data_IF_244511939528
#
_entry.id   IF_244511939528
#
_cell.length_a   1.000
_cell.length_b   1.000
_cell.length_c   1.000
_cell.angle_alpha   90.00
_cell.angle_beta   90.00
_cell.angle_gamma   90.00
#
_symmetry.space_group_name_H-M   'P 1'
#
loop_
_entity.id
_entity.type
_entity.pdbx_description
1 polymer ?
#
# COMPACT_ATOMS: atom_id res chain seq x y z
N UNK A 1 22.92 -3.03 27.97
CA UNK A 1 22.00 -2.86 26.75
C UNK A 1 22.02 -3.75 25.67
N UNK A 2 20.94 -4.47 25.33
CA UNK A 2 21.67 -5.87 23.98
C UNK A 2 21.52 -5.11 22.62
N UNK A 3 22.63 -5.71 22.22
CA UNK A 3 22.97 -5.21 20.30
C UNK A 3 21.19 -5.07 19.91
N UNK A 4 19.97 -5.54 20.05
CA UNK A 4 18.92 -5.85 19.39
C UNK A 4 18.38 -4.45 19.82
N UNK A 5 18.44 -3.88 21.15
CA UNK A 5 18.28 -2.98 21.57
C UNK A 5 18.52 -1.90 20.89
N UNK A 6 19.83 -1.70 20.98
CA UNK A 6 20.37 -0.53 20.27
C UNK A 6 20.23 -0.17 18.72
N UNK A 7 20.40 -0.97 17.92
CA UNK A 7 19.49 -1.41 16.80
C UNK A 7 18.19 -0.78 16.71
N UNK A 8 17.37 -1.38 17.28
CA UNK A 8 16.12 -0.52 17.29
C UNK A 8 15.48 0.78 17.31
N UNK A 9 16.76 1.45 18.70
CA UNK A 9 16.78 2.66 18.90
C UNK A 9 17.36 3.49 18.00
N UNK A 10 18.35 3.24 16.99
CA UNK A 10 19.35 3.60 16.32
C UNK A 10 18.14 4.00 14.70
N UNK A 11 17.38 2.67 14.69
CA UNK A 11 16.65 2.77 13.67
C UNK A 11 15.10 3.62 13.42
N UNK A 12 14.67 3.95 15.16
CA UNK A 12 13.57 4.12 14.94
C UNK A 12 14.40 6.09 15.09
N UNK A 13 15.12 6.25 15.34
CA UNK A 13 16.01 7.90 14.81
C UNK A 13 16.06 8.10 13.59
N UNK A 14 16.49 7.07 13.34
CA UNK A 14 16.55 7.36 11.17
C UNK A 14 15.73 7.49 10.54
N UNK A 15 14.59 6.67 10.69
CA UNK A 15 13.28 6.80 10.46
C UNK A 15 12.64 8.01 10.33
N UNK A 16 12.70 8.62 12.02
CA UNK A 16 11.88 10.03 12.57
C UNK A 16 12.79 10.88 11.82
N UNK A 17 13.82 10.70 11.62
CA UNK A 17 14.53 11.70 10.80
C UNK A 17 14.16 11.62 9.21
N UNK A 18 13.66 10.69 8.44
CA UNK A 18 13.34 10.65 7.05
C UNK A 18 12.13 11.16 6.97
N UNK A 19 10.93 11.09 7.87
CA UNK A 19 9.75 11.52 7.70
C UNK A 19 9.55 13.04 8.80
N UNK A 20 10.75 13.37 8.45
CA UNK A 20 10.84 14.78 9.59
C UNK A 20 9.96 15.35 10.94
N UNK A 21 10.01 14.02 11.52
CA UNK A 21 9.73 13.56 12.83
C UNK A 21 10.62 14.84 13.83
N UNK A 22 10.10 15.13 15.23
CA UNK A 22 11.02 14.93 16.25
C UNK A 22 11.65 14.11 16.70
N UNK A 23 12.64 13.55 16.73
CA UNK A 23 13.62 12.62 17.39
C UNK A 23 13.10 12.46 18.97
N UNK A 24 12.42 13.52 19.49
CA UNK A 24 12.04 12.86 21.49
C UNK A 24 10.85 12.30 21.44
N UNK A 25 10.03 12.61 20.71
CA UNK A 25 8.66 12.49 20.69
C UNK A 25 8.42 10.39 20.34
N UNK A 26 9.01 10.38 19.28
CA UNK A 26 9.56 8.85 18.72
C UNK A 26 10.20 8.30 19.82
N UNK A 27 10.87 8.26 20.62
CA UNK A 27 12.07 7.94 21.91
C UNK A 27 11.15 7.58 22.73
N UNK A 28 10.30 8.55 23.20
CA UNK A 28 8.92 8.20 24.52
C UNK A 28 8.24 7.24 23.78
N UNK A 29 7.77 6.75 22.55
CA UNK A 29 7.21 6.08 22.60
C UNK A 29 6.98 4.32 22.11
N UNK A 30 8.53 4.17 22.18
CA UNK A 30 8.83 2.65 21.87
C UNK A 30 8.62 1.71 22.61
N UNK A 31 7.45 1.02 22.00
CA UNK A 31 7.30 -0.31 21.84
C UNK A 31 8.13 -0.99 21.62
N UNK A 32 9.21 -2.05 22.34
CA UNK A 32 9.49 -3.16 21.96
C UNK A 32 8.86 -3.98 21.41
N UNK A 33 8.22 -4.35 20.72
CA UNK A 33 8.13 -5.76 20.47
C UNK A 33 8.66 -7.11 20.48
N UNK A 34 8.07 -7.69 21.59
CA UNK A 34 9.07 -8.73 22.01
C UNK A 34 9.55 -9.98 21.18
N UNK A 35 10.46 -10.54 20.36
CA UNK A 35 10.15 -11.30 19.27
C UNK A 35 9.83 -12.70 19.93
N UNK A 36 8.67 -13.04 19.46
CA UNK A 36 7.84 -14.50 18.99
C UNK A 36 8.91 -15.30 18.67
N UNK A 37 9.40 -16.40 19.25
CA UNK A 37 10.03 -17.49 19.08
C UNK A 37 10.59 -17.82 17.59
N UNK A 38 9.83 -18.20 17.19
CA UNK A 38 9.17 -19.11 16.06
C UNK A 38 8.75 -18.49 14.51
N UNK A 39 9.09 -17.40 14.45
CA UNK A 39 9.30 -16.74 12.97
C UNK A 39 10.25 -16.39 12.63
N UNK A 40 10.61 -17.52 11.85
CA UNK A 40 12.59 -17.49 11.13
C UNK A 40 12.13 -16.24 10.23
N UNK A 41 11.19 -15.27 9.44
CA UNK A 41 11.35 -14.58 8.21
C UNK A 41 10.44 -13.14 8.53
N UNK A 42 10.36 -12.51 10.23
CA UNK A 42 10.15 -11.39 10.00
C UNK A 42 11.68 -10.62 10.07
N UNK A 43 12.00 -9.49 9.62
CA UNK A 43 12.49 -8.37 10.11
C UNK A 43 12.36 -8.03 11.24
N UNK A 44 13.40 -8.24 11.95
CA UNK A 44 13.66 -8.48 13.37
C UNK A 44 14.23 -7.31 14.50
N UNK A 45 14.02 -6.10 13.64
CA UNK A 45 14.93 -4.98 13.99
C UNK A 45 14.01 -3.87 13.99
N UNK A 46 13.17 -3.28 13.12
CA UNK A 46 12.57 -1.99 12.75
C UNK A 46 11.64 -2.05 11.89
N UNK A 47 10.07 -1.36 12.47
CA UNK A 47 9.11 -1.59 11.91
C UNK A 47 8.56 0.34 12.18
N UNK A 48 8.32 0.61 11.21
CA UNK A 48 7.28 2.04 11.70
C UNK A 48 6.42 1.68 13.25
N UNK A 49 6.25 3.04 13.78
CA UNK A 49 5.30 2.45 15.26
C UNK A 49 3.77 2.68 14.72
N UNK A 50 2.80 2.48 15.28
CA UNK A 50 1.93 3.04 15.26
C UNK A 50 1.52 4.86 15.32
N UNK A 51 2.28 5.13 16.62
CA UNK A 51 2.71 6.46 17.16
C UNK A 51 3.38 7.00 15.91
N UNK A 52 4.15 7.13 15.16
CA UNK A 52 4.61 7.68 13.81
C UNK A 52 3.43 7.42 13.04
N UNK A 53 3.08 6.65 12.76
CA UNK A 53 1.61 6.95 11.36
C UNK A 53 0.76 8.14 12.33
N UNK A 54 0.01 8.02 13.71
CA UNK A 54 -0.69 8.75 13.99
C UNK A 54 0.12 10.48 13.47
N UNK A 55 1.49 11.04 14.06
CA UNK A 55 1.60 11.69 14.28
C UNK A 55 2.03 12.61 12.55
N UNK A 56 2.06 11.43 11.80
CA UNK A 56 2.67 12.01 9.84
C UNK A 56 1.01 12.26 9.40
N UNK A 57 -0.33 11.26 10.22
CA UNK A 57 -1.30 11.85 9.48
C UNK A 57 -1.37 13.15 8.78
N UNK A 58 -1.88 13.00 7.35
CA UNK A 58 -2.88 14.11 6.89
C UNK A 58 -3.70 13.96 6.56
N UNK A 59 -4.51 14.68 5.91
CA UNK A 59 -6.02 14.73 5.11
C UNK A 59 -6.19 15.68 3.76
N UNK A 60 -4.97 16.22 3.18
CA UNK A 60 -4.88 16.93 2.52
C UNK A 60 -3.95 15.95 1.53
N UNK A 61 -4.53 16.00 0.10
CA UNK A 61 -3.18 15.44 -0.88
C UNK A 61 -3.49 15.83 -2.46
N UNK A 62 -2.98 16.49 -2.99
CA UNK A 62 -2.39 16.69 -4.30
C UNK A 62 -3.19 15.92 -5.88
N UNK A 63 -2.95 14.30 -5.40
CA UNK A 63 -3.58 13.65 -6.42
C UNK A 63 -4.86 13.41 -6.49
N UNK A 64 -5.50 13.92 -5.21
CA UNK A 64 -6.83 13.93 -5.58
C UNK A 64 -7.79 15.44 -6.17
N UNK A 65 -6.64 16.13 -6.20
CA UNK A 65 -7.05 17.64 -6.55
C UNK A 65 -8.03 17.35 -8.43
N UNK A 66 -7.64 16.32 -9.05
CA UNK A 66 -8.00 16.60 -10.53
C UNK A 66 -9.48 15.83 -10.39
N UNK A 67 -9.32 15.20 -9.45
CA UNK A 67 -11.15 14.87 -9.51
C UNK A 67 -12.25 15.63 -8.65
N UNK A 68 -11.13 16.40 -8.03
CA UNK A 68 -12.04 17.34 -6.90
C UNK A 68 -12.88 18.69 -8.06
N UNK A 69 -11.60 18.80 -8.91
CA UNK A 69 -11.73 19.76 -9.66
C UNK A 69 -13.14 19.68 -11.20
N UNK A 70 -12.41 18.58 -11.24
CA UNK A 70 -13.80 17.36 -11.72
C UNK A 70 -15.44 17.46 -11.58
N UNK A 71 -14.93 17.39 -10.19
CA UNK A 71 -16.77 17.01 -9.34
C UNK A 71 -16.81 15.83 -9.19
N UNK A 72 -15.98 14.80 -9.38
CA UNK A 72 -16.43 12.82 -9.59
C UNK A 72 -15.85 13.02 -8.12
N UNK A 73 -15.30 13.59 -7.29
CA UNK A 73 -14.94 13.48 -5.77
C UNK A 73 -14.94 14.31 -5.14
N UNK A 74 -15.16 14.86 -3.95
CA UNK A 74 -15.59 15.50 -2.97
C UNK A 74 -13.89 15.87 -1.74
N UNK A 75 -13.78 16.82 -1.01
CA UNK A 75 -12.99 16.64 -0.36
C UNK A 75 -13.22 15.85 0.86
N UNK A 76 -14.33 15.37 1.36
CA UNK A 76 -15.02 14.54 2.20
C UNK A 76 -14.23 13.21 1.65
N UNK A 77 -14.04 12.78 0.41
CA UNK A 77 -14.05 11.71 -0.25
C UNK A 77 -12.27 11.71 0.14
N UNK A 78 -11.44 12.26 0.00
CA UNK A 78 -10.62 12.39 0.23
C UNK A 78 -9.85 12.34 2.05
N UNK A 79 -10.16 13.04 2.58
CA UNK A 79 -10.50 13.08 3.84
C UNK A 79 -10.61 11.35 4.33
N UNK A 80 -11.97 10.71 4.23
CA UNK A 80 -12.31 9.47 4.44
C UNK A 80 -11.10 8.73 3.69
N UNK A 81 -10.61 8.51 2.61
CA UNK A 81 -9.60 7.89 2.24
C UNK A 81 -8.30 7.84 2.49
N UNK A 82 -7.82 8.87 3.48
CA UNK A 82 -6.84 9.34 3.73
C UNK A 82 -6.86 8.34 5.48
N UNK A 83 -7.83 8.55 6.18
CA UNK A 83 -8.53 8.09 7.13
C UNK A 83 -7.95 6.45 7.34
N UNK A 84 -9.18 5.89 5.75
CA UNK A 84 -8.81 4.75 5.94
C UNK A 84 -7.45 3.88 5.03
N UNK A 85 -6.62 4.93 4.76
CA UNK A 85 -5.31 3.91 4.15
C UNK A 85 -4.10 4.34 5.22
N UNK A 86 -4.05 5.19 6.65
CA UNK A 86 -3.64 5.79 6.93
C UNK A 86 -2.63 6.87 6.75
N UNK A 87 -3.03 7.76 5.83
CA UNK A 87 -2.28 8.21 4.58
C UNK A 87 -1.38 9.69 5.29
N UNK A 88 -0.13 9.50 5.38
CA UNK A 88 0.79 10.79 6.06
C UNK A 88 1.13 11.84 5.28
N UNK A 89 1.95 12.33 5.67
CA UNK A 89 2.87 13.75 4.74
C UNK A 89 4.23 13.80 5.86
N UNK A 90 5.15 13.94 4.88
CA UNK A 90 6.55 13.89 5.53
C UNK A 90 6.57 15.89 6.22
N UNK A 91 7.81 16.31 7.10
CA UNK A 91 7.60 17.82 6.59
C UNK A 91 7.45 18.75 5.58
N UNK A 92 7.94 18.01 4.26
CA UNK A 92 8.72 18.60 3.13
C UNK A 92 7.09 18.46 2.42
N UNK A 93 5.78 18.16 2.93
CA UNK A 93 5.03 17.67 2.08
C UNK A 93 4.23 16.61 1.02
N UNK A 94 5.67 15.62 1.55
CA UNK A 94 5.28 14.49 -0.11
C UNK A 94 4.60 13.37 1.21
N UNK A 95 3.48 12.49 0.19
CA UNK A 95 2.94 11.80 1.09
C UNK A 95 3.81 10.46 1.23
N UNK A 96 2.87 10.22 2.48
CA UNK A 96 3.39 8.68 2.65
C UNK A 96 2.74 7.68 3.06
N UNK A 97 2.74 6.50 2.24
CA UNK A 97 2.13 5.36 2.03
C UNK A 97 2.61 4.09 3.26
N UNK A 98 2.05 4.00 4.23
CA UNK A 98 2.46 3.20 5.08
C UNK A 98 2.08 1.67 4.87
N UNK A 99 2.82 0.26 4.89
CA UNK A 99 3.13 -0.90 4.34
C UNK A 99 2.01 -1.44 5.49
N UNK A 100 1.01 -1.87 6.21
CA UNK A 100 0.54 -2.49 7.26
C UNK A 100 0.05 -3.88 6.86
N UNK A 101 0.21 -4.87 7.52
CA UNK A 101 -0.28 -6.21 7.09
C UNK A 101 -1.11 -6.54 7.83
N UNK A 102 -2.01 -7.45 7.71
CA UNK A 102 -3.09 -7.61 7.69
C UNK A 102 -3.61 -8.58 9.47
N UNK A 103 -2.34 -8.27 10.10
CA UNK A 103 -2.29 -8.27 11.42
C UNK A 103 -2.18 -7.17 12.47
N UNK A 104 -2.67 -5.35 11.13
CA UNK A 104 -2.34 -4.19 11.59
C UNK A 104 -0.70 -3.99 11.88
N UNK A 105 0.17 -4.65 11.42
CA UNK A 105 1.41 -4.38 11.95
C UNK A 105 2.53 -3.46 10.48
N UNK A 106 2.48 -2.37 11.11
CA UNK A 106 3.31 -1.38 10.07
C UNK A 106 5.14 -1.89 9.75
N UNK A 107 4.99 -2.31 8.34
CA UNK A 107 6.32 -2.90 7.93
C UNK A 107 7.43 -1.88 7.49
N UNK A 108 6.72 -1.35 6.21
CA UNK A 108 7.93 0.16 5.97
C UNK A 108 6.83 1.16 5.42
N UNK A 109 7.51 2.25 4.98
CA UNK A 109 6.99 3.11 4.17
C UNK A 109 7.22 3.37 2.68
N UNK A 110 6.60 4.01 1.53
CA UNK A 110 7.03 4.49 0.69
C UNK A 110 6.59 6.15 0.37
N UNK A 111 8.08 6.68 0.36
CA UNK A 111 7.68 8.17 -0.04
C UNK A 111 8.57 8.27 -1.26
N UNK A 112 7.74 8.98 -2.00
CA UNK A 112 8.27 9.49 -3.44
C UNK A 112 8.66 8.31 -4.28
N UNK A 113 9.96 8.42 -4.60
CA UNK A 113 10.16 6.83 -5.09
C UNK A 113 11.02 5.76 -4.88
N UNK A 114 10.82 6.12 -3.02
CA UNK A 114 11.98 5.21 -1.83
C UNK A 114 11.19 4.65 -1.48
N UNK A 115 11.69 3.46 -0.94
CA UNK A 115 11.39 3.09 0.59
C UNK A 115 12.22 3.37 2.15
N UNK A 116 11.51 3.75 2.93
CA UNK A 116 12.19 4.45 4.30
C UNK A 116 13.38 3.29 4.16
N UNK A 117 13.09 1.78 4.21
CA UNK A 117 13.71 1.03 4.46
C UNK A 117 15.43 0.86 3.51
N UNK A 118 14.77 1.20 2.33
CA UNK A 118 16.02 1.22 1.47
C UNK A 118 16.91 2.48 1.78
N UNK A 119 16.25 3.39 2.02
CA UNK A 119 17.29 4.81 2.73
C UNK A 119 18.20 4.62 3.85
N UNK A 120 17.22 3.90 4.76
CA UNK A 120 18.04 3.67 6.24
C UNK A 120 19.07 2.53 5.77
N UNK A 121 19.42 1.38 4.94
CA UNK A 121 20.25 0.70 4.56
C UNK A 121 21.27 0.95 4.07
N UNK A 122 20.89 2.20 3.27
CA UNK A 122 22.31 3.12 2.42
C UNK A 122 23.39 4.37 3.56
N UNK A 123 22.20 4.71 4.53
CA UNK A 123 23.48 5.58 5.62
C UNK A 123 23.13 5.00 7.08
N UNK A 124 22.96 4.15 7.65
CA UNK A 124 22.78 3.59 8.74
C UNK A 124 23.62 1.86 8.33
N UNK A 125 24.67 1.49 8.52
CA UNK A 125 25.79 0.39 8.74
C UNK A 125 25.29 -0.96 9.41
N UNK A 126 24.86 -0.24 10.55
CA UNK A 126 24.33 -1.43 11.07
C UNK A 126 22.63 -1.90 10.30
N UNK A 127 22.44 -1.50 9.51
CA UNK A 127 20.78 -1.12 9.08
C UNK A 127 21.51 -2.61 7.55
N UNK A 128 22.31 -2.56 6.97
CA UNK A 128 22.58 -3.31 5.78
C UNK A 128 22.24 -4.79 5.85
N UNK A 129 21.94 -5.15 6.80
CA UNK A 129 21.60 -6.89 6.97
C UNK A 129 19.87 -6.82 7.27
N UNK A 130 19.45 -5.49 7.54
CA UNK A 130 18.42 -5.62 8.07
C UNK A 130 17.04 -6.09 6.75
N UNK A 131 16.46 -7.16 6.75
CA UNK A 131 15.52 -7.72 6.08
C UNK A 131 14.10 -7.14 6.06
N UNK A 132 13.55 -6.49 5.43
CA UNK A 132 12.34 -6.33 5.63
C UNK A 132 11.12 -7.13 5.00
N UNK A 133 10.30 -7.46 5.67
CA UNK A 133 9.20 -7.75 4.90
C UNK A 133 8.25 -7.25 3.86
N UNK A 134 7.55 -7.10 2.86
CA UNK A 134 6.93 -6.52 2.09
C UNK A 134 5.49 -7.11 2.25
N UNK A 135 4.89 -6.29 2.27
CA UNK A 135 3.75 -6.44 1.90
C UNK A 135 2.50 -5.83 0.64
N UNK A 136 1.11 -5.91 0.53
CA UNK A 136 0.28 -5.03 -0.34
C UNK A 136 0.42 -3.59 0.25
N UNK A 137 0.21 -2.57 -0.28
CA UNK A 137 -0.38 -1.29 0.29
C UNK A 137 -1.82 -1.38 0.63
N UNK A 138 -2.44 -0.85 1.30
CA UNK A 138 -4.06 -1.48 1.57
C UNK A 138 -4.15 -2.88 2.14
N UNK A 139 -3.19 -3.82 2.48
CA UNK A 139 -3.48 -4.82 2.91
C UNK A 139 -4.10 -4.93 4.23
N UNK A 140 -4.13 -3.89 5.13
CA UNK A 140 -4.83 -3.90 6.47
C UNK A 140 -6.27 -3.59 6.44
N UNK A 141 -6.86 -3.54 5.23
CA UNK A 141 -8.16 -3.59 4.88
C UNK A 141 -8.94 -4.56 5.30
N UNK A 142 -8.13 -5.87 4.90
CA UNK A 142 -8.79 -7.10 5.24
C UNK A 142 -9.27 -7.75 6.16
N UNK A 143 -8.63 -7.02 7.56
CA UNK A 143 -8.93 -7.56 8.61
C UNK A 143 -9.95 -6.31 9.44
N UNK A 144 -10.34 -5.10 8.53
CA UNK A 144 -11.84 -4.33 8.76
C UNK A 144 -12.61 -5.47 8.99
N UNK A 145 -12.68 -6.62 9.00
CA UNK A 145 -14.07 -6.79 8.76
C UNK A 145 -15.25 -6.77 8.54
N UNK A 146 -16.01 -5.90 7.01
CA UNK A 146 -16.96 -5.91 7.43
C UNK A 146 -17.70 -4.77 8.22
N UNK A 147 -16.92 -4.52 9.40
CA UNK A 147 -17.29 -3.61 10.67
C UNK A 147 -17.06 -1.95 10.61
N UNK A 148 -15.66 -2.02 9.64
CA UNK A 148 -15.36 -0.64 9.47
C UNK A 148 -16.44 0.09 8.02
N UNK A 149 -16.68 -1.34 7.60
CA UNK A 149 -17.65 -0.99 6.20
C UNK A 149 -18.94 -0.33 6.82
N UNK A 150 -19.62 -1.21 8.44
CA UNK A 150 -20.98 -0.91 8.69
C UNK A 150 -20.82 0.81 8.78
N UNK A 151 -20.21 1.67 9.57
CA UNK A 151 -20.00 2.81 10.08
C UNK A 151 -20.03 3.51 8.45
N UNK A 152 -19.04 3.70 7.99
CA UNK A 152 -19.13 4.36 6.70
C UNK A 152 -19.94 4.26 5.46
N UNK A 153 -20.58 3.18 5.58
CA UNK A 153 -21.70 3.42 4.74
C UNK A 153 -22.96 4.59 4.65
N UNK A 154 -22.69 5.25 5.43
CA UNK A 154 -23.94 6.70 5.79
C UNK A 154 -23.90 7.08 3.61
N UNK A 155 -22.41 7.09 2.88
CA UNK A 155 -22.39 7.75 1.54
C UNK A 155 -22.94 6.77 0.63
N UNK A 156 -22.95 4.91 0.30
CA UNK A 156 -23.15 5.14 -0.12
C UNK A 156 -24.33 3.95 -0.18
N UNK A 157 -25.44 3.41 -1.25
CA UNK A 157 -26.38 2.59 -0.99
C UNK A 157 -25.57 1.16 -0.26
N UNK A 158 -26.30 0.15 0.42
CA UNK A 158 -25.60 -0.83 0.99
C UNK A 158 -25.67 -1.88 -0.09
N UNK A 159 -23.85 -1.93 0.07
CA UNK A 159 -23.22 -3.20 -0.91
C UNK A 159 -24.23 -4.69 -0.09
N UNK A 160 -24.83 -5.37 -1.04
CA UNK A 160 -25.07 -6.36 -0.83
C UNK A 160 -24.40 -7.42 0.24
N UNK A 161 -24.62 -7.35 1.47
CA UNK A 161 -23.93 -7.87 3.06
C UNK A 161 -23.41 -9.80 2.83
N UNK A 162 -23.79 -10.05 1.57
CA UNK A 162 -23.78 -11.64 1.52
C UNK A 162 -22.40 -11.79 0.77
N UNK A 163 -22.23 -10.81 -0.31
CA UNK A 163 -20.91 -11.38 -0.78
C UNK A 163 -19.73 -10.31 -0.13
N UNK A 164 -18.35 -10.99 0.16
CA UNK A 164 -17.27 -10.29 0.37
C UNK A 164 -17.09 -9.58 -1.23
N UNK A 165 -16.21 -8.31 -0.36
CA UNK A 165 -15.22 -7.26 -1.75
C UNK A 165 -13.97 -8.26 -2.34
N UNK A 166 -14.98 -7.84 -3.79
CA UNK A 166 -13.31 -8.32 -4.57
C UNK A 166 -12.24 -7.58 -4.09
N UNK A 167 -10.91 -8.05 -4.50
CA UNK A 167 -9.59 -6.58 -4.35
C UNK A 167 -9.36 -6.77 -5.85
N UNK A 168 -8.76 -5.43 -5.91
CA UNK A 168 -8.10 -4.75 -7.26
C UNK A 168 -7.31 -3.86 -6.36
N UNK A 169 -5.85 -4.75 -7.46
CA UNK A 169 -4.40 -4.52 -7.12
C UNK A 169 -3.85 -4.01 -8.47
N UNK A 170 -3.61 -2.82 -7.93
CA UNK A 170 -2.42 -1.86 -9.08
C UNK A 170 -1.12 -1.27 -8.65
N UNK A 171 -0.34 -1.14 -9.64
CA UNK A 171 0.90 -0.57 -8.88
C UNK A 171 1.15 0.87 -8.00
N UNK A 172 0.29 1.92 -8.60
CA UNK A 172 0.46 3.37 -7.79
C UNK A 172 -0.56 3.23 -6.24
N UNK A 173 -0.02 3.38 -5.62
CA UNK A 173 -0.56 3.74 -4.21
C UNK A 173 -1.32 4.89 -4.18
N UNK A 174 -1.20 6.09 -4.53
CA UNK A 174 -1.90 7.05 -4.85
C UNK A 174 -3.05 6.40 -5.84
N UNK A 175 -3.58 5.68 -7.14
CA UNK A 175 -4.30 5.62 -8.02
C UNK A 175 -5.08 4.27 -7.12
N UNK A 176 -4.32 3.91 -6.29
CA UNK A 176 -5.37 2.76 -5.08
C UNK A 176 -6.29 3.57 -4.58
N UNK A 177 -5.77 4.37 -3.78
CA UNK A 177 -6.18 5.55 -3.17
C UNK A 177 -7.45 6.23 -3.07
N UNK A 178 -7.41 7.00 -4.61
CA UNK A 178 -8.44 7.29 -5.13
C UNK A 178 -9.60 6.40 -6.08
N UNK A 179 -9.05 5.23 -6.14
CA UNK A 179 -10.07 4.30 -6.98
C UNK A 179 -10.62 4.09 -5.96
N UNK A 180 -10.36 4.10 -4.45
CA UNK A 180 -11.05 3.25 -3.31
C UNK A 180 -12.29 4.22 -3.47
N UNK A 181 -12.39 5.65 -3.43
CA UNK A 181 -13.41 6.57 -3.55
C UNK A 181 -14.48 6.57 -4.82
N UNK A 182 -13.88 6.17 -5.83
CA UNK A 182 -14.60 5.87 -7.24
C UNK A 182 -15.60 4.92 -6.95
N UNK A 183 -14.72 3.71 -6.99
CA UNK A 183 -15.62 1.99 -6.83
C UNK A 183 -15.41 1.25 -5.59
N UNK A 184 -16.23 1.86 -4.56
CA UNK A 184 -15.91 1.62 -3.38
C UNK A 184 -16.37 -0.18 -2.49
N UNK A 185 -17.07 -0.73 -3.85
CA UNK A 185 -17.28 -1.64 -3.84
C UNK A 185 -16.01 -2.90 -4.09
N UNK A 186 -14.94 -2.55 -4.18
CA UNK A 186 -13.92 -2.82 -4.45
C UNK A 186 -12.67 -2.69 -3.25
N UNK A 187 -12.18 -3.41 -2.57
CA UNK A 187 -10.72 -3.25 -1.33
C UNK A 187 -9.90 -2.80 -2.50
N UNK A 188 -9.00 -2.06 -2.79
CA UNK A 188 -7.94 -1.31 -3.68
C UNK A 188 -6.88 -1.63 -2.68
N UNK A 189 -5.79 -2.31 -3.43
CA UNK A 189 -4.77 -2.29 -2.99
C UNK A 189 -3.39 -1.84 -4.26
N UNK A 190 -2.26 -1.85 -4.00
CA UNK A 190 -0.83 -1.28 -4.50
C UNK A 190 -0.09 -2.29 -4.14
N UNK A 191 1.05 -2.53 -5.57
CA UNK A 191 2.31 -3.09 -5.02
C UNK A 191 3.37 -2.75 -5.06
N UNK A 192 3.16 -1.39 -5.46
CA UNK A 192 4.15 0.19 -5.48
C UNK A 192 5.44 -0.36 -6.46
N UNK A 193 5.74 -1.48 -6.37
CA UNK A 193 6.76 -1.79 -7.15
C UNK A 193 6.85 -3.17 -8.04
N UNK A 194 7.74 -3.46 -9.33
CA UNK A 194 7.33 -5.03 -9.75
C UNK A 194 8.72 -5.78 -9.09
N UNK A 195 9.67 -5.20 -7.74
CA UNK A 195 11.11 -5.38 -7.23
C UNK A 195 10.75 -6.89 -6.71
N UNK A 196 8.79 -6.08 -5.50
CA UNK A 196 9.36 -7.12 -5.02
C UNK A 196 7.79 -8.33 -4.67
N UNK A 197 7.24 -8.31 -6.31
CA UNK A 197 6.41 -8.85 -6.81
C UNK A 197 6.79 -10.62 -6.73
N UNK A 198 6.16 -11.57 -6.34
CA UNK A 198 6.70 -12.50 -5.99
C UNK A 198 5.26 -13.20 -5.59
N UNK A 199 4.76 -14.67 -5.66
CA UNK A 199 3.60 -15.28 -5.57
C UNK A 199 3.33 -15.59 -3.73
N UNK A 200 4.52 -15.16 -3.28
CA UNK A 200 3.87 -14.55 -1.48
C UNK A 200 3.42 -13.59 -1.21
N UNK A 201 3.47 -12.87 -1.81
CA UNK A 201 2.81 -11.43 -1.92
C UNK A 201 1.51 -11.83 -1.61
N UNK A 202 0.91 -12.29 -2.21
CA UNK A 202 -0.64 -13.00 -2.33
C UNK A 202 -0.98 -13.61 -1.45
N UNK A 203 -0.29 -14.45 -0.48
CA UNK A 203 -0.77 -15.37 0.19
C UNK A 203 -1.74 -14.84 1.40
N UNK A 204 -1.54 -13.63 1.76
CA UNK A 204 -2.99 -13.42 2.49
C UNK A 204 -3.77 -13.18 2.10
N UNK A 205 -4.50 -13.20 0.51
CA UNK A 205 -5.53 -13.69 -0.23
C UNK A 205 -6.34 -14.89 -0.48
N UNK A 206 -5.86 -15.85 0.36
CA UNK A 206 -6.50 -16.95 -0.10
C UNK A 206 -7.65 -16.66 -0.15
N UNK A 207 -8.28 -17.59 -0.77
CA UNK A 207 -9.83 -17.83 -0.77
C UNK A 207 -10.66 -16.85 -0.81
N UNK A 208 -10.13 -15.73 -1.69
CA UNK A 208 -10.41 -13.92 -1.98
C UNK A 208 -10.23 -14.17 -3.79
N UNK A 209 -11.53 -13.08 -4.07
CA UNK A 209 -11.52 -12.61 -5.72
C UNK A 209 -10.77 -11.73 -5.91
N UNK A 210 -9.48 -11.87 -6.67
CA UNK A 210 -8.76 -10.79 -7.08
C UNK A 210 -8.34 -10.72 -8.15
N UNK A 211 -8.10 -9.14 -8.64
CA UNK A 211 -8.24 -9.30 -10.11
C UNK A 211 -6.76 -8.07 -10.19
N UNK A 212 -6.15 -8.23 -10.97
CA UNK A 212 -4.28 -7.18 -11.41
C UNK A 212 -4.74 -6.18 -12.05
N UNK A 213 -4.76 -5.13 -11.99
CA UNK A 213 -4.69 -4.05 -13.25
C UNK A 213 -3.19 -3.59 -13.50
N UNK A 214 -2.12 -4.22 -14.42
CA UNK A 214 -0.91 -3.79 -14.70
C UNK A 214 -1.43 -2.16 -15.30
N UNK A 215 -0.42 -1.56 -15.60
CA UNK A 215 -0.37 -0.43 -16.45
C UNK A 215 -0.20 -0.91 -17.81
N UNK A 216 -0.38 -0.46 -19.05
CA UNK A 216 -0.06 -0.69 -20.06
C UNK A 216 1.06 -0.33 -20.49
N UNK A 217 2.19 -0.95 -22.11
CA UNK A 217 3.17 -0.57 -22.43
C UNK A 217 3.14 -1.25 -23.93
N UNK A 218 3.63 -0.42 -24.69
CA UNK A 218 4.04 -0.48 -26.02
C UNK A 218 3.97 -1.98 -26.56
N UNK A 219 4.55 -2.84 -25.51
CA UNK A 219 4.89 -4.15 -26.35
C UNK A 219 4.33 -4.95 -25.52
N UNK A 220 3.24 -4.94 -25.07
CA UNK A 220 2.37 -5.92 -24.14
C UNK A 220 3.01 -6.87 -23.41
N UNK A 221 4.39 -6.55 -22.70
CA UNK A 221 5.29 -6.63 -22.02
C UNK A 221 4.54 -7.15 -20.00
N UNK A 222 4.19 -5.82 -19.64
CA UNK A 222 3.87 -5.91 -18.66
C UNK A 222 2.66 -6.44 -18.33
N UNK A 223 1.43 -7.05 -19.55
CA UNK A 223 0.46 -7.74 -19.35
C UNK A 223 0.71 -9.06 -19.22
N UNK A 224 1.54 -9.59 -20.17
CA UNK A 224 2.34 -10.62 -19.83
C UNK A 224 3.18 -11.39 -18.90
N UNK A 225 3.85 -10.27 -18.08
CA UNK A 225 4.73 -10.76 -17.10
C UNK A 225 3.42 -11.05 -15.75
N UNK A 226 2.55 -10.09 -15.89
CA UNK A 226 1.27 -10.75 -14.85
C UNK A 226 0.44 -11.82 -14.98
N UNK A 227 0.35 -12.10 -16.54
CA UNK A 227 -0.33 -13.66 -16.86
C UNK A 227 0.42 -14.83 -16.35
N UNK A 228 1.75 -14.25 -16.52
CA UNK A 228 2.81 -15.53 -15.90
C UNK A 228 2.77 -15.72 -14.38
N UNK A 229 2.89 -14.50 -13.72
CA UNK A 229 2.81 -14.32 -12.23
C UNK A 229 1.48 -15.01 -11.93
N UNK A 230 0.21 -14.75 -11.97
CA UNK A 230 -1.46 -15.26 -11.87
C UNK A 230 -1.18 -16.57 -12.26
N UNK A 231 -0.43 -17.11 -13.33
CA UNK A 231 -0.42 -18.84 -13.24
C UNK A 231 0.17 -19.54 -12.66
N UNK A 232 1.63 -19.06 -12.19
CA UNK A 232 2.05 -19.28 -11.11
C UNK A 232 1.31 -18.87 -9.72
N UNK A 233 0.83 -18.01 -9.02
CA UNK A 233 0.40 -17.69 -7.43
C UNK A 233 -0.58 -18.62 -7.33
N UNK A 234 -1.27 -18.95 -8.76
CA UNK A 234 -2.42 -20.16 -8.54
C UNK A 234 -2.02 -21.34 -8.51
N UNK A 235 -0.65 -21.89 -8.97
CA UNK A 235 -0.64 -23.21 -8.65
C UNK A 235 -0.19 -22.86 -7.13
N UNK A 236 0.23 -22.24 -6.49
CA UNK A 236 0.46 -22.29 -4.85
C UNK A 236 -0.39 -22.33 -3.59
N UNK A 237 -1.77 -21.38 -4.15
CA UNK A 237 -2.69 -20.59 -3.35
C UNK A 237 -3.74 -20.86 -3.83
N UNK A 238 -4.55 -20.94 -3.04
CA UNK A 238 -5.98 -21.05 -3.27
C UNK A 238 -6.81 -20.05 -3.06
N UNK A 239 -6.00 -18.90 -4.42
CA UNK A 239 -6.84 -17.76 -5.02
C UNK A 239 -7.78 -17.56 -6.25
N UNK A 240 -8.68 -16.99 -6.45
CA UNK A 240 -9.47 -16.81 -7.74
C UNK A 240 -8.59 -15.19 -8.25
N UNK A 241 -7.35 -15.87 -8.66
CA UNK A 241 -6.59 -14.20 -9.36
C UNK A 241 -6.80 -14.52 -10.76
N UNK A 242 -7.05 -12.78 -11.57
CA UNK A 242 -7.34 -12.85 -12.53
C UNK A 242 -5.98 -11.07 -13.28
N UNK A 243 -6.11 -10.89 -14.50
CA UNK A 243 -5.61 -10.04 -15.26
C UNK A 243 -6.69 -9.48 -15.49
N UNK A 244 -6.74 -8.11 -15.80
CA UNK A 244 -7.85 -7.01 -16.56
C UNK A 244 -6.97 -7.12 -17.94
N UNK A 245 -7.68 -6.86 -18.98
CA UNK A 245 -7.34 -6.48 -20.05
C UNK A 245 -7.37 -5.48 -20.80
N UNK A 246 -8.67 -4.58 -19.86
CA UNK A 246 -9.02 -3.38 -20.24
C UNK A 246 -8.17 -2.76 -20.91
N UNK A 247 -6.69 -2.03 -20.54
CA UNK A 247 -5.84 -1.55 -20.92
C UNK A 247 -5.59 -1.40 -22.06
N UNK A 248 -5.05 -3.15 -22.29
CA UNK A 248 -4.63 -3.67 -23.55
C UNK A 248 -5.57 -3.28 -24.66
N UNK A 249 -6.89 -3.88 -24.51
CA UNK A 249 -7.81 -3.82 -25.26
C UNK A 249 -8.52 -2.27 -26.03
N UNK A 250 -8.28 -1.42 -25.02
CA UNK A 250 -8.90 -0.51 -25.57
C UNK A 250 -8.07 1.16 -25.29
N UNK A 251 -6.67 0.79 -24.96
CA UNK A 251 -5.98 2.29 -24.60
C UNK A 251 -5.62 1.96 -26.30
N UNK A 252 -5.08 3.56 -26.14
CA UNK A 252 -3.80 3.88 -27.51
C UNK A 252 -3.06 3.57 -27.63
N UNK A 253 -2.42 3.72 -28.81
CA UNK A 253 -0.97 4.00 -28.89
C UNK A 253 -0.23 4.58 -27.98
N UNK A 254 -0.49 6.10 -28.22
CA UNK A 254 0.00 7.13 -27.33
C UNK A 254 -0.34 6.98 -25.66
N UNK A 255 -1.98 6.16 -25.19
CA UNK A 255 -1.62 6.35 -23.71
C UNK A 255 -0.44 4.93 -23.25
N UNK A 256 -0.24 3.83 -24.48
CA UNK A 256 0.58 2.67 -24.37
C UNK A 256 2.34 3.28 -24.23
N UNK A 257 2.21 4.33 -25.13
CA UNK A 257 3.99 4.76 -25.15
C UNK A 257 3.88 5.83 -23.77
N UNK A 258 2.78 6.32 -23.06
CA UNK A 258 3.06 6.91 -21.47
C UNK A 258 3.12 6.21 -20.34
N UNK A 259 2.72 4.46 -20.40
CA UNK A 259 2.84 3.82 -19.59
C UNK A 259 1.19 3.97 -18.78
N UNK A 260 0.29 4.41 -19.24
CA UNK A 260 -0.64 4.72 -18.22
C UNK A 260 -1.29 3.79 -17.41
N UNK A 261 -1.77 3.69 -15.97
CA UNK A 261 -2.48 3.05 -15.62
C UNK A 261 -4.19 2.97 -15.70
N UNK A 262 -4.81 2.25 -14.64
CA UNK A 262 -6.47 1.87 -15.17
C UNK A 262 -6.72 3.06 -14.96
N UNK A 263 -6.51 4.49 -13.16
CA UNK A 263 -6.83 5.49 -13.09
C UNK A 263 -6.81 6.80 -13.80
N UNK A 264 -5.53 7.05 -14.70
CA UNK A 264 -5.38 7.69 -16.21
C UNK A 264 -6.23 7.93 -17.27
N UNK A 265 -6.58 6.06 -17.23
CA UNK A 265 -7.45 5.81 -18.29
C UNK A 265 -8.60 6.24 -17.88
N UNK A 266 -9.46 6.24 -16.84
CA UNK A 266 -10.71 6.80 -16.40
C UNK A 266 -10.28 8.63 -16.40
N UNK A 267 -9.69 9.04 -15.79
CA UNK A 267 -9.60 10.52 -16.45
C UNK A 267 -10.01 11.18 -17.85
N UNK A 268 -8.96 9.78 -18.64
CA UNK A 268 -9.26 10.66 -19.80
C UNK A 268 -10.10 10.24 -20.74
N UNK A 269 -11.36 9.60 -19.86
CA UNK A 269 -13.27 9.39 -20.44
C UNK A 269 -13.68 10.48 -20.40
#
# INVERSE_FOLDING_TARGET
MKLKELIARTSLKAIGREIGLDVSIVNQQLHIIPLASDIRHRSDFILPSKPMIDVCRADDFDFFQPFIDSGKLTVEHMHHAAERYYLGKTRSGQPIFWMIDDMQTPLDAHIGDSWISTRLKTREPLLKYWQVQHCLFGLHLLMSDGRCMKEDVAFHEPLNMNREPSIAILESEASAVVLSELFPECIWMAYATTLHLSPDLFAPLEGRTVTLYPRTDPTLSTYLFFEELVDVTRRQYDIDLTVDSTLEDHATAEQKDRFIDILDFILEF
#
